data_IF_455139317268
#
_entry.id   IF_455139317268
#
_cell.length_a   1.000
_cell.length_b   1.000
_cell.length_c   1.000
_cell.angle_alpha   90.00
_cell.angle_beta   90.00
_cell.angle_gamma   90.00
#
_symmetry.space_group_name_H-M   'P 1'
#
loop_
_entity.id
_entity.type
_entity.pdbx_description
1 polymer ?
#
# COMPACT_ATOMS: atom_id res chain seq x y z
N UNK A 1 41.86 -20.46 -29.25
CA UNK A 1 42.55 -18.96 -29.91
C UNK A 1 41.94 -18.28 -29.78
N UNK A 2 42.07 -17.03 -29.08
CA UNK A 2 41.95 -15.62 -29.03
C UNK A 2 41.77 -14.74 -30.35
N UNK A 3 40.66 -13.79 -30.51
CA UNK A 3 40.98 -13.23 -31.18
C UNK A 3 40.08 -11.68 -30.60
N UNK A 4 41.89 -11.00 -30.07
CA UNK A 4 41.30 -9.76 -29.11
C UNK A 4 41.30 -8.97 -30.84
N UNK A 5 40.60 -7.98 -30.80
CA UNK A 5 40.55 -6.12 -31.55
C UNK A 5 40.01 -5.32 -30.38
N UNK A 6 41.10 -4.98 -29.25
CA UNK A 6 41.09 -3.50 -28.97
C UNK A 6 41.28 -2.35 -30.16
N UNK A 7 40.72 -0.84 -30.12
CA UNK A 7 41.37 0.44 -30.50
C UNK A 7 40.54 1.00 -29.64
N UNK A 8 41.36 1.93 -29.24
CA UNK A 8 41.03 2.81 -28.22
C UNK A 8 41.19 4.34 -29.08
N UNK A 9 40.34 5.21 -28.43
CA UNK A 9 40.45 6.66 -29.12
C UNK A 9 39.64 7.61 -27.91
N UNK A 10 41.14 7.62 -26.67
CA UNK A 10 40.64 9.36 -25.97
C UNK A 10 40.68 10.19 -26.49
N UNK A 11 39.57 10.71 -26.20
CA UNK A 11 39.48 12.54 -26.13
C UNK A 11 39.63 12.85 -25.35
N UNK A 12 40.55 13.74 -23.88
CA UNK A 12 40.07 14.16 -22.79
C UNK A 12 39.01 15.48 -23.23
N UNK A 13 38.45 15.47 -22.22
CA UNK A 13 37.66 16.46 -22.17
C UNK A 13 37.29 16.13 -20.23
N UNK A 14 38.83 16.45 -19.90
CA UNK A 14 38.43 17.00 -18.11
C UNK A 14 37.09 17.61 -17.91
N UNK A 15 36.23 16.95 -17.27
CA UNK A 15 34.62 17.18 -16.62
C UNK A 15 35.55 16.18 -15.16
N UNK A 16 36.14 16.51 -14.21
CA UNK A 16 35.92 16.49 -12.79
C UNK A 16 35.13 15.58 -12.58
N UNK A 17 35.52 14.44 -12.10
CA UNK A 17 35.49 12.66 -11.48
C UNK A 17 34.59 13.82 -9.88
N UNK A 18 33.00 14.14 -10.25
CA UNK A 18 31.88 14.00 -9.23
C UNK A 18 32.35 12.82 -9.20
N UNK A 19 32.81 12.10 -8.20
CA UNK A 19 31.67 10.65 -7.95
C UNK A 19 30.72 11.24 -6.94
N UNK A 20 29.89 10.99 -8.14
CA UNK A 20 27.97 11.40 -7.21
C UNK A 20 27.83 10.24 -6.34
N UNK A 21 28.54 10.83 -5.10
CA UNK A 21 28.24 10.21 -4.17
C UNK A 21 26.62 10.20 -3.85
N UNK A 22 25.68 8.83 -4.36
CA UNK A 22 24.26 9.13 -4.38
C UNK A 22 24.28 9.03 -3.17
N UNK A 23 24.05 10.64 -3.01
CA UNK A 23 23.43 11.20 -1.59
C UNK A 23 21.85 10.45 -1.51
N UNK A 24 21.86 9.48 -0.34
CA UNK A 24 20.91 9.25 0.22
C UNK A 24 19.83 10.31 0.36
N UNK A 25 18.23 10.03 -0.33
CA UNK A 25 17.96 11.16 -0.14
C UNK A 25 16.57 11.04 0.77
N UNK A 26 16.39 11.31 1.88
CA UNK A 26 15.56 11.24 2.87
C UNK A 26 14.33 11.71 2.45
N UNK A 27 13.08 11.49 2.50
CA UNK A 27 11.86 11.89 2.81
C UNK A 27 11.34 12.52 4.34
N UNK A 28 11.23 13.84 4.10
CA UNK A 28 10.54 14.13 5.41
C UNK A 28 9.06 13.95 5.59
N UNK A 29 9.08 13.69 7.05
CA UNK A 29 7.27 13.10 7.26
C UNK A 29 6.92 14.11 8.64
N UNK A 30 5.85 14.85 8.56
CA UNK A 30 5.01 15.59 9.49
C UNK A 30 4.23 14.63 9.86
N UNK A 31 3.57 14.88 11.01
CA UNK A 31 2.61 14.30 11.57
C UNK A 31 1.17 14.36 11.86
N UNK A 32 0.63 14.47 10.23
CA UNK A 32 -0.28 15.13 10.00
C UNK A 32 -1.58 14.29 10.06
N UNK A 33 -1.74 13.04 10.29
CA UNK A 33 -2.42 12.68 11.17
C UNK A 33 -3.10 12.99 12.69
N UNK A 34 -2.32 13.73 13.31
CA UNK A 34 -2.48 14.71 14.52
C UNK A 34 -3.26 15.77 14.39
N UNK A 35 -4.22 16.33 15.07
CA UNK A 35 -4.80 17.51 15.45
C UNK A 35 -3.53 18.67 15.68
N UNK A 36 -2.51 18.22 16.42
CA UNK A 36 -1.28 19.14 16.60
C UNK A 36 0.07 18.54 15.56
N UNK A 37 0.34 19.32 14.43
CA UNK A 37 1.23 18.77 13.82
C UNK A 37 2.66 19.05 13.90
N UNK A 38 2.77 19.38 15.74
CA UNK A 38 3.62 20.50 16.10
C UNK A 38 4.45 18.77 17.15
N UNK A 39 3.53 18.16 17.25
CA UNK A 39 3.99 16.51 18.26
C UNK A 39 3.95 15.92 17.58
N UNK A 40 5.40 15.20 17.13
CA UNK A 40 6.03 14.11 16.83
C UNK A 40 4.83 12.53 16.80
N UNK A 41 4.47 12.80 18.73
CA UNK A 41 3.72 11.59 19.05
C UNK A 41 2.72 11.62 20.26
N UNK A 42 2.05 11.08 20.28
CA UNK A 42 0.79 11.46 21.08
C UNK A 42 0.46 10.02 21.61
N UNK A 43 0.96 10.01 22.80
CA UNK A 43 0.60 8.47 23.78
C UNK A 43 -0.43 7.68 23.68
N UNK A 44 -2.06 8.40 23.03
CA UNK A 44 -3.08 7.73 23.50
C UNK A 44 -3.94 8.11 22.18
N UNK A 45 -3.18 7.92 21.01
CA UNK A 45 -3.48 8.25 19.25
C UNK A 45 -4.30 7.12 19.50
N UNK A 46 -5.34 6.96 18.93
CA UNK A 46 -6.62 6.00 18.27
C UNK A 46 -7.29 6.68 17.04
N UNK A 47 -7.06 6.24 15.85
CA UNK A 47 -7.95 6.34 14.67
C UNK A 47 -8.44 5.52 13.95
N UNK A 48 -9.66 5.20 13.89
CA UNK A 48 -10.65 4.05 12.84
C UNK A 48 -11.04 4.77 11.47
N UNK A 49 -10.87 4.60 10.20
CA UNK A 49 -11.60 4.37 9.42
C UNK A 49 -11.95 3.09 8.47
N UNK A 50 -12.77 3.67 7.81
CA UNK A 50 -13.50 2.36 7.36
C UNK A 50 -14.07 2.85 5.39
N UNK A 51 -13.76 2.53 4.75
CA UNK A 51 -14.02 2.63 3.03
C UNK A 51 -15.28 1.47 2.36
N UNK A 52 -15.79 2.15 1.64
CA UNK A 52 -17.02 1.19 1.08
C UNK A 52 -15.86 1.12 -0.31
N UNK A 53 -16.13 -0.14 -0.70
CA UNK A 53 -15.28 -0.61 -1.63
C UNK A 53 -15.77 -1.58 -3.14
N UNK A 54 -15.62 -0.73 -4.36
CA UNK A 54 -16.43 -1.08 -5.30
C UNK A 54 -15.27 -1.16 -6.65
N UNK A 55 -16.41 -2.26 -7.60
CA UNK A 55 -15.03 -2.89 -8.49
C UNK A 55 -15.87 -1.91 -9.70
N UNK A 56 -14.92 -1.02 -10.32
CA UNK A 56 -14.88 -0.41 -11.46
C UNK A 56 -14.37 -0.98 -12.72
N UNK A 57 -15.17 -1.20 -13.52
CA UNK A 57 -15.06 -2.32 -14.87
C UNK A 57 -14.08 -1.23 -16.02
N UNK A 58 -12.76 -1.85 -16.36
CA UNK A 58 -12.17 -1.31 -17.48
C UNK A 58 -12.77 -1.88 -18.47
N UNK A 59 -13.37 -0.80 -19.70
CA UNK A 59 -13.79 -1.06 -20.95
C UNK A 59 -13.36 -2.07 -21.85
N UNK A 60 -11.46 -1.77 -21.66
CA UNK A 60 -10.78 -2.18 -22.80
C UNK A 60 -10.09 -3.16 -22.01
N UNK A 61 -10.73 -3.98 -20.97
CA UNK A 61 -10.33 -5.06 -20.25
C UNK A 61 -10.07 -6.25 -21.25
N UNK A 62 -8.71 -6.92 -21.34
CA UNK A 62 -8.10 -7.83 -22.52
C UNK A 62 -8.43 -9.38 -22.02
N UNK A 63 -8.44 -9.22 -20.72
CA UNK A 63 -8.12 -10.83 -19.98
C UNK A 63 -9.40 -11.46 -19.77
N UNK A 64 -10.72 -10.92 -20.55
CA UNK A 64 -11.64 -11.64 -20.68
C UNK A 64 -12.74 -12.06 -19.78
N UNK A 65 -12.59 -11.66 -18.26
CA UNK A 65 -12.64 -12.09 -16.77
C UNK A 65 -13.33 -10.44 -16.32
N UNK A 66 -14.05 -10.32 -16.02
CA UNK A 66 -14.63 -9.70 -14.86
C UNK A 66 -15.69 -9.67 -13.54
N UNK A 67 -15.74 -8.88 -12.58
CA UNK A 67 -16.22 -9.52 -11.54
C UNK A 67 -17.84 -8.81 -11.74
N UNK A 68 -18.79 -9.82 -10.96
CA UNK A 68 -19.88 -9.30 -11.00
C UNK A 68 -20.36 -9.42 -9.31
N UNK A 69 -21.64 -9.03 -8.93
CA UNK A 69 -22.04 -8.93 -7.25
C UNK A 69 -20.90 -8.79 -6.36
N UNK A 70 -20.08 -7.76 -6.93
CA UNK A 70 -19.08 -7.05 -6.17
C UNK A 70 -19.57 -6.64 -4.80
N UNK A 71 -19.15 -6.80 -3.36
CA UNK A 71 -18.97 -6.00 -2.34
C UNK A 71 -17.71 -6.35 -1.68
N UNK A 72 -17.70 -5.03 -1.37
CA UNK A 72 -16.65 -5.08 -0.39
C UNK A 72 -16.24 -4.19 0.83
N UNK A 73 -15.75 -4.36 1.62
CA UNK A 73 -15.17 -3.18 2.84
C UNK A 73 -13.83 -3.37 3.06
N UNK A 74 -12.90 -2.24 3.56
CA UNK A 74 -11.68 -1.79 3.47
C UNK A 74 -11.62 -1.10 5.23
N UNK A 75 -11.14 -1.43 6.54
CA UNK A 75 -11.07 -0.77 7.64
C UNK A 75 -9.88 -1.04 7.80
N UNK A 76 -9.29 0.33 8.50
CA UNK A 76 -8.08 0.67 9.15
C UNK A 76 -8.13 1.58 10.31
N UNK A 77 -7.44 0.23 11.68
CA UNK A 77 -7.12 1.45 12.36
C UNK A 77 -5.94 1.15 12.62
N UNK A 78 -5.62 2.36 13.37
CA UNK A 78 -4.32 3.64 13.68
C UNK A 78 -4.27 3.71 15.23
N UNK A 79 -3.00 3.02 16.04
CA UNK A 79 -3.47 3.32 17.62
C UNK A 79 -1.58 3.13 17.91
N UNK A 80 -1.07 4.17 19.56
CA UNK A 80 0.19 3.77 19.56
C UNK A 80 0.20 2.64 20.94
N UNK A 81 0.83 1.72 20.60
CA UNK A 81 1.23 0.98 21.34
C UNK A 81 1.83 1.16 22.81
N UNK A 82 1.46 0.73 23.71
CA UNK A 82 1.95 0.75 25.19
C UNK A 82 3.53 0.27 24.90
N UNK A 83 4.57 1.62 25.43
CA UNK A 83 5.46 1.97 25.49
C UNK A 83 6.13 0.87 26.76
N UNK A 84 7.33 0.38 26.52
CA UNK A 84 8.06 0.14 25.33
C UNK A 84 7.56 -1.01 24.25
N UNK A 85 7.36 -1.29 23.28
CA UNK A 85 7.41 -2.54 22.10
C UNK A 85 8.72 -3.04 22.29
N UNK A 86 8.82 -4.26 22.45
CA UNK A 86 9.95 -5.22 22.12
C UNK A 86 9.54 -5.99 20.56
N UNK A 87 10.37 -6.24 19.71
CA UNK A 87 10.20 -7.14 18.73
C UNK A 87 10.30 -8.59 18.94
N UNK A 88 9.78 -9.30 18.69
CA UNK A 88 10.18 -10.73 18.76
C UNK A 88 10.91 -11.91 18.19
N UNK A 89 11.18 -10.96 16.51
CA UNK A 89 12.29 -11.65 16.23
C UNK A 89 13.68 -11.50 16.57
N UNK A 90 13.90 -10.46 16.88
CA UNK A 90 15.24 -9.81 17.45
C UNK A 90 15.35 -9.47 18.78
N UNK A 91 14.13 -9.12 19.39
CA UNK A 91 14.44 -8.56 20.94
C UNK A 91 14.95 -6.90 20.57
N UNK A 92 14.37 -6.52 19.78
CA UNK A 92 15.21 -4.84 20.07
C UNK A 92 14.06 -4.03 20.37
N UNK A 93 13.90 -3.03 21.34
CA UNK A 93 12.84 -2.30 21.77
C UNK A 93 12.72 -1.12 21.34
N UNK A 94 11.72 -0.83 20.98
CA UNK A 94 11.37 0.88 21.24
C UNK A 94 10.78 1.58 22.36
N UNK A 95 10.84 2.70 22.41
CA UNK A 95 10.20 3.60 22.99
C UNK A 95 8.60 4.07 22.82
N UNK A 96 8.70 4.62 21.32
CA UNK A 96 7.76 5.17 20.77
C UNK A 96 7.01 4.15 19.53
N UNK A 97 5.84 3.75 19.35
CA UNK A 97 5.37 3.14 18.01
C UNK A 97 3.68 3.16 17.72
N UNK A 98 3.67 3.53 16.29
CA UNK A 98 2.15 2.92 16.07
C UNK A 98 1.84 1.29 15.80
N UNK A 99 0.95 0.73 15.47
CA UNK A 99 0.45 -0.04 15.22
C UNK A 99 -0.95 0.49 13.95
N UNK A 100 -0.76 -0.11 13.15
CA UNK A 100 -1.47 0.16 12.24
C UNK A 100 -2.26 -1.49 11.70
N UNK A 101 -3.47 -1.69 11.73
CA UNK A 101 -4.20 -3.22 11.38
C UNK A 101 -4.99 -2.55 10.40
N UNK A 102 -4.94 -2.89 8.95
CA UNK A 102 -5.83 -2.89 8.01
C UNK A 102 -6.36 -4.68 7.92
N UNK A 103 -7.96 -4.44 7.85
CA UNK A 103 -8.60 -5.33 6.82
C UNK A 103 -9.69 -5.13 5.72
N UNK A 104 -8.96 -6.06 4.30
CA UNK A 104 -9.99 -5.80 3.49
C UNK A 104 -10.87 -7.16 3.54
N UNK A 105 -12.10 -6.72 2.90
CA UNK A 105 -12.63 -8.02 3.16
C UNK A 105 -13.53 -7.35 1.56
N UNK A 106 -13.84 -8.98 0.71
CA UNK A 106 -14.33 -8.76 -0.52
C UNK A 106 -15.21 -10.30 -0.55
N UNK A 107 -16.56 -10.19 -1.44
CA UNK A 107 -17.37 -11.28 -1.79
C UNK A 107 -17.76 -10.95 -3.80
N UNK A 108 -17.58 -11.28 -4.15
CA UNK A 108 -17.52 -11.26 -5.58
C UNK A 108 -17.84 -12.75 -6.54
N UNK A 109 -18.43 -12.24 -7.65
CA UNK A 109 -18.45 -13.42 -8.65
C UNK A 109 -17.48 -13.46 -10.36
N UNK A 110 -16.48 -13.91 -9.93
CA UNK A 110 -15.51 -13.59 -10.92
C UNK A 110 -16.36 -14.64 -12.39
N UNK A 111 -17.01 -13.93 -13.62
CA UNK A 111 -17.37 -14.55 -14.79
C UNK A 111 -16.46 -14.10 -15.97
N UNK A 112 -16.99 -14.91 -17.44
CA UNK A 112 -16.52 -14.47 -18.50
C UNK A 112 -17.02 -13.36 -18.94
N UNK A 113 -16.17 -12.25 -19.49
CA UNK A 113 -16.31 -11.25 -20.11
C UNK A 113 -17.40 -11.40 -21.42
N UNK A 114 -18.54 -10.75 -21.27
CA UNK A 114 -19.74 -10.97 -22.39
C UNK A 114 -20.10 -12.16 -22.10
N UNK A 115 -20.25 -13.16 -21.31
CA UNK A 115 -20.73 -14.27 -21.12
C UNK A 115 -21.34 -14.58 -19.49
N UNK A 116 -22.66 -14.93 -19.83
CA UNK A 116 -23.16 -15.77 -17.90
C UNK A 116 -22.29 -17.02 -17.54
N UNK A 117 -21.72 -17.58 -18.03
CA UNK A 117 -20.35 -18.43 -17.72
C UNK A 117 -19.51 -17.46 -16.38
N UNK A 118 -20.17 -18.31 -15.17
CA UNK A 118 -19.18 -17.97 -14.13
C UNK A 118 -18.16 -19.33 -13.99
N UNK A 119 -17.05 -18.11 -13.68
CA UNK A 119 -15.93 -19.33 -13.33
C UNK A 119 -15.78 -19.53 -11.91
N UNK A 120 -16.10 -18.80 -10.80
CA UNK A 120 -15.84 -18.75 -9.47
C UNK A 120 -16.63 -17.65 -8.75
N UNK A 121 -17.39 -17.71 -7.85
CA UNK A 121 -17.97 -16.80 -6.90
C UNK A 121 -17.39 -17.55 -5.67
N UNK A 122 -17.46 -16.41 -4.79
CA UNK A 122 -16.87 -16.04 -3.58
C UNK A 122 -17.29 -15.43 -2.42
N UNK A 123 -17.29 -15.93 -1.06
CA UNK A 123 -17.94 -14.48 -0.16
C UNK A 123 -19.38 -14.74 0.09
N UNK A 124 -20.35 -13.78 0.64
CA UNK A 124 -21.70 -13.27 0.55
C UNK A 124 -22.42 -14.83 0.73
N UNK A 125 -23.48 -14.96 -0.12
CA UNK A 125 -24.23 -16.37 0.14
C UNK A 125 -23.72 -17.60 -1.11
N UNK A 126 -22.66 -17.49 -1.47
CA UNK A 126 -21.78 -18.13 -2.58
C UNK A 126 -21.45 -19.45 -1.69
N UNK A 127 -21.26 -20.14 -0.61
CA UNK A 127 -20.62 -21.06 0.26
C UNK A 127 -19.18 -20.88 0.66
N UNK A 128 -18.34 -20.23 -0.61
CA UNK A 128 -17.29 -20.30 -0.28
C UNK A 128 -16.66 -19.05 0.36
N UNK A 129 -15.38 -19.43 1.52
CA UNK A 129 -14.66 -18.43 2.29
C UNK A 129 -14.90 -16.84 1.08
N UNK A 130 -14.90 -15.84 1.82
CA UNK A 130 -14.53 -14.53 1.33
C UNK A 130 -13.51 -14.31 0.75
N UNK A 131 -13.15 -13.63 0.10
CA UNK A 131 -11.25 -12.48 -0.02
C UNK A 131 -11.10 -11.68 1.44
N UNK A 132 -9.86 -11.79 2.00
CA UNK A 132 -9.71 -11.63 3.31
C UNK A 132 -8.46 -10.90 3.25
N UNK A 133 -7.87 -9.94 3.32
CA UNK A 133 -6.66 -9.78 3.59
C UNK A 133 -6.24 -8.49 4.91
N UNK A 134 -5.75 -9.31 6.12
CA UNK A 134 -5.38 -8.47 7.41
C UNK A 134 -3.60 -8.37 7.05
N UNK A 135 -3.54 -7.14 7.62
CA UNK A 135 -1.94 -6.82 8.01
C UNK A 135 -2.29 -5.83 8.76
N UNK A 136 -0.87 -5.66 9.62
CA UNK A 136 -0.38 -5.04 11.16
C UNK A 136 1.18 -4.96 10.91
N UNK A 137 0.96 -3.85 10.43
CA UNK A 137 2.83 -3.06 10.78
C UNK A 137 2.62 -2.19 11.79
N UNK A 138 3.70 -2.12 12.54
CA UNK A 138 4.13 -1.83 13.56
C UNK A 138 5.33 -0.91 12.92
N UNK A 139 5.42 0.66 13.44
CA UNK A 139 6.37 1.77 13.02
C UNK A 139 6.25 2.75 14.13
N UNK A 140 7.87 3.11 13.53
CA UNK A 140 8.07 3.97 14.12
C UNK A 140 7.61 6.04 14.79
N UNK A 141 7.67 7.08 15.40
CA UNK A 141 6.84 8.06 14.84
C UNK A 141 7.51 8.91 13.89
N UNK A 142 6.69 9.77 13.46
CA UNK A 142 7.11 10.97 12.55
C UNK A 142 8.47 11.79 12.65
N UNK A 143 8.92 11.32 13.58
CA UNK A 143 10.75 12.60 14.34
C UNK A 143 11.75 11.16 13.77
N UNK A 144 11.11 9.84 13.46
CA UNK A 144 12.06 8.74 12.94
C UNK A 144 11.69 8.11 11.84
N UNK A 145 10.84 9.09 11.05
CA UNK A 145 10.53 8.71 9.45
C UNK A 145 9.51 7.40 9.46
N UNK A 146 8.54 7.37 9.87
CA UNK A 146 7.85 6.38 10.21
C UNK A 146 8.36 4.88 9.38
N UNK A 147 10.06 5.13 10.26
CA UNK A 147 10.60 3.31 9.32
C UNK A 147 9.44 2.07 10.27
N UNK A 148 9.42 1.70 9.46
CA UNK A 148 9.07 -0.06 10.08
C UNK A 148 9.61 -0.42 10.80
N UNK A 149 9.13 -1.66 11.86
CA UNK A 149 9.67 -2.50 12.85
C UNK A 149 9.18 -3.58 12.33
N UNK A 150 8.45 -3.69 12.11
CA UNK A 150 7.82 -5.47 11.62
C UNK A 150 6.36 -4.96 10.81
N UNK A 151 5.90 -6.30 10.22
CA UNK A 151 4.72 -6.56 9.18
C UNK A 151 4.41 -7.75 9.57
N UNK A 152 2.92 -7.76 9.77
CA UNK A 152 2.07 -9.43 9.90
C UNK A 152 1.28 -9.46 8.66
N UNK A 153 1.27 -10.44 7.64
CA UNK A 153 -0.04 -10.36 6.91
C UNK A 153 -0.75 -11.81 6.88
N UNK A 154 -1.85 -12.06 7.10
CA UNK A 154 -2.64 -12.92 6.53
C UNK A 154 -3.96 -12.70 5.52
N UNK A 155 -4.05 -13.81 4.88
CA UNK A 155 -4.24 -13.52 3.36
C UNK A 155 -4.72 -14.71 2.94
N UNK A 156 -6.23 -14.63 2.39
CA UNK A 156 -6.92 -15.56 1.53
C UNK A 156 -7.75 -14.60 0.66
N UNK A 157 -7.11 -15.64 -0.79
CA UNK A 157 -7.76 -14.46 -2.05
C UNK A 157 -8.09 -15.23 -3.01
N UNK A 158 -9.09 -14.64 -3.80
CA UNK A 158 -9.44 -15.81 -5.52
C UNK A 158 -8.99 -14.67 -6.16
N UNK A 159 -7.67 -14.82 -6.73
CA UNK A 159 -6.42 -13.82 -8.08
C UNK A 159 -7.09 -14.23 -9.46
N UNK A 160 -7.49 -13.91 -10.44
CA UNK A 160 -7.70 -13.89 -11.42
C UNK A 160 -6.06 -13.75 -11.86
N UNK A 161 -5.98 -14.89 -13.20
CA UNK A 161 -4.96 -15.29 -14.06
C UNK A 161 -4.51 -14.90 -15.15
N UNK A 162 -3.35 -14.53 -15.94
CA UNK A 162 -3.41 -14.84 -17.83
C UNK A 162 -4.24 -15.76 -18.36
N UNK A 163 -4.27 -16.11 -17.87
CA UNK A 163 -5.22 -17.98 -18.58
C UNK A 163 -6.51 -17.85 -18.35
N UNK A 164 -7.29 -16.53 -17.83
CA UNK A 164 -8.76 -16.87 -17.72
C UNK A 164 -9.01 -17.87 -16.59
N UNK A 165 -8.45 -17.83 -15.63
CA UNK A 165 -8.56 -18.69 -14.61
C UNK A 165 -8.27 -18.45 -12.97
N UNK A 166 -8.62 -18.70 -11.98
CA UNK A 166 -8.91 -18.18 -10.52
C UNK A 166 -7.72 -19.38 -9.73
N UNK A 167 -6.91 -18.41 -9.54
CA UNK A 167 -5.94 -19.36 -8.17
C UNK A 167 -6.22 -18.64 -6.67
N UNK A 168 -6.78 -19.64 -6.17
CA UNK A 168 -6.80 -19.34 -4.71
C UNK A 168 -5.42 -19.42 -3.96
N UNK A 169 -5.20 -18.52 -3.24
CA UNK A 169 -3.78 -18.28 -2.60
C UNK A 169 -4.76 -17.90 -0.94
N UNK A 170 -3.75 -18.70 -0.09
CA UNK A 170 -3.74 -18.57 1.81
C UNK A 170 -2.49 -18.94 2.08
N UNK A 171 -2.11 -17.81 2.86
CA UNK A 171 -0.83 -17.87 3.16
C UNK A 171 -0.95 -16.71 4.40
N UNK A 172 0.73 -16.64 5.18
CA UNK A 172 0.83 -15.56 6.36
C UNK A 172 2.12 -15.33 6.04
N UNK A 173 2.29 -13.69 6.23
CA UNK A 173 3.49 -13.54 6.38
C UNK A 173 4.22 -12.68 7.48
N UNK A 174 5.15 -12.86 7.94
CA UNK A 174 6.29 -12.01 8.78
C UNK A 174 7.37 -11.16 7.85
N UNK A 175 7.44 -10.07 8.37
CA UNK A 175 8.90 -8.73 7.75
C UNK A 175 8.80 -8.36 9.10
N UNK A 176 10.14 -8.82 9.33
CA UNK A 176 11.30 -8.32 10.46
C UNK A 176 12.28 -7.28 9.98
N UNK A 177 12.25 -5.78 10.17
CA UNK A 177 13.07 -4.92 9.96
C UNK A 177 14.06 -5.13 11.20
N UNK A 178 15.19 -4.62 11.15
CA UNK A 178 16.56 -4.43 12.09
C UNK A 178 16.59 -3.29 12.61
N UNK A 179 16.75 -2.79 13.70
CA UNK A 179 16.77 -1.36 14.64
C UNK A 179 16.64 -0.21 13.60
N UNK A 180 17.70 -0.04 12.78
CA UNK A 180 18.52 0.77 12.46
C UNK A 180 17.39 0.75 10.42
N UNK A 181 16.68 -0.22 10.31
CA UNK A 181 15.64 0.00 9.43
C UNK A 181 16.24 -0.28 8.05
N UNK A 182 17.40 -1.16 8.07
CA UNK A 182 18.87 -1.36 6.62
C UNK A 182 18.58 -2.77 6.16
N UNK A 183 17.79 -3.81 7.03
CA UNK A 183 17.98 -5.07 6.43
C UNK A 183 15.94 -5.54 7.41
N UNK A 184 15.92 -6.58 6.34
CA UNK A 184 14.69 -6.80 6.69
C UNK A 184 14.78 -8.53 6.20
N UNK A 185 14.08 -9.27 7.72
CA UNK A 185 13.94 -10.67 7.40
C UNK A 185 12.39 -10.93 6.74
N UNK A 186 11.78 -11.39 5.40
CA UNK A 186 10.92 -11.76 5.38
C UNK A 186 10.43 -13.40 5.61
N UNK A 187 9.00 -13.83 6.55
CA UNK A 187 8.99 -15.43 6.81
C UNK A 187 7.75 -15.57 6.02
N UNK A 188 7.30 -16.78 5.03
CA UNK A 188 6.12 -17.17 4.50
C UNK A 188 5.56 -18.53 4.93
N UNK A 189 4.88 -18.76 5.26
CA UNK A 189 3.90 -19.70 5.61
C UNK A 189 3.18 -20.25 4.63
N UNK A 190 3.28 -21.06 4.32
CA UNK A 190 2.04 -21.51 2.68
C UNK A 190 0.76 -21.89 3.70
N UNK A 191 -0.36 -21.68 3.13
CA UNK A 191 -1.27 -22.52 3.69
C UNK A 191 -2.13 -23.27 2.56
N UNK A 192 -1.89 -23.23 1.62
CA UNK A 192 -2.65 -24.08 0.39
C UNK A 192 -3.41 -25.30 0.99
N UNK A 193 -2.79 -25.93 2.02
CA UNK A 193 -3.32 -27.04 2.44
C UNK A 193 -4.45 -26.74 3.39
N UNK A 194 -5.08 -25.32 3.86
CA UNK A 194 -6.05 -25.23 4.78
C UNK A 194 -6.98 -24.75 3.39
N UNK A 195 -6.76 -24.70 2.36
CA UNK A 195 -8.15 -24.35 1.43
C UNK A 195 -9.08 -25.57 1.32
N UNK A 196 -10.26 -24.99 1.21
CA UNK A 196 -11.22 -26.26 1.29
C UNK A 196 -11.68 -26.28 -0.15
N UNK A 197 -11.38 -25.85 -1.04
CA UNK A 197 -12.26 -25.36 -2.23
C UNK A 197 -11.74 -26.68 -3.09
N UNK A 198 -12.74 -27.40 -3.72
CA UNK A 198 -11.84 -28.40 -5.27
C UNK A 198 -11.27 -27.36 -6.20
N UNK A 199 -10.44 -27.87 -6.75
CA UNK A 199 -9.45 -27.34 -8.39
C UNK A 199 -10.76 -27.91 -9.28
N UNK A 200 -10.68 -27.16 -10.25
CA UNK A 200 -11.58 -27.36 -11.53
C UNK A 200 -10.35 -27.03 -12.79
N UNK A 201 -11.49 -26.64 -13.76
CA UNK A 201 -10.52 -26.60 -15.32
C UNK A 201 -10.84 -24.81 -14.84
N UNK A 202 -11.30 -23.98 -13.69
CA UNK A 202 -11.79 -22.52 -14.10
C UNK A 202 -10.79 -22.14 -12.90
N UNK A 203 -10.68 -23.22 -11.40
CA UNK A 203 -10.14 -23.02 -10.27
C UNK A 203 -8.89 -23.45 -9.78
N UNK A 204 -7.71 -22.83 -9.27
CA UNK A 204 -6.36 -23.91 -8.91
C UNK A 204 -5.97 -23.19 -7.35
N UNK A 205 -5.44 -24.08 -7.28
CA UNK A 205 -4.51 -23.58 -5.58
C UNK A 205 -3.52 -23.35 -6.25
N UNK A 206 -3.20 -22.23 -5.72
CA UNK A 206 -1.53 -21.71 -6.08
C UNK A 206 -1.10 -22.06 -4.46
N UNK A 207 0.11 -22.01 -4.54
CA UNK A 207 1.70 -21.89 -3.50
C UNK A 207 2.26 -20.70 -3.63
N UNK A 208 2.56 -20.82 -2.03
CA UNK A 208 3.78 -19.16 -2.23
C UNK A 208 5.32 -19.37 -2.04
N UNK A 209 5.88 -18.95 -2.31
CA UNK A 209 7.09 -18.87 -1.97
C UNK A 209 7.75 -18.92 -0.58
N UNK A 210 8.79 -19.50 -0.08
CA UNK A 210 9.86 -19.15 1.39
C UNK A 210 9.94 -18.07 0.96
N UNK A 211 10.21 -17.08 1.47
CA UNK A 211 10.18 -15.71 2.12
C UNK A 211 12.05 -15.56 1.99
N UNK A 212 12.93 -14.12 2.24
CA UNK A 212 14.10 -14.13 1.92
C UNK A 212 14.55 -13.22 2.72
N UNK A 213 15.98 -13.00 2.82
CA UNK A 213 16.82 -11.27 3.47
C UNK A 213 16.80 -10.64 2.45
N UNK A 214 16.55 -9.27 3.00
CA UNK A 214 17.05 -8.04 2.46
C UNK A 214 17.74 -7.24 2.92
N UNK A 215 18.47 -6.18 2.30
CA UNK A 215 19.47 -5.44 2.65
C UNK A 215 19.47 -4.16 1.74
N UNK A 216 20.07 -3.28 2.12
CA UNK A 216 20.16 -1.69 1.39
C UNK A 216 19.16 -0.83 1.66
N UNK A 217 18.46 -1.12 2.75
CA UNK A 217 16.76 -0.95 2.49
C UNK A 217 16.88 0.74 2.40
N UNK A 218 17.85 1.49 2.80
CA UNK A 218 18.08 3.02 3.34
C UNK A 218 19.24 3.35 2.65
N UNK A 219 19.46 2.82 1.68
CA UNK A 219 21.14 3.42 0.44
C UNK A 219 20.65 4.64 0.06
N UNK A 220 19.40 4.57 -0.69
CA UNK A 220 18.98 5.49 -1.47
C UNK A 220 18.32 6.60 -1.00
N UNK A 221 16.51 5.96 -0.65
CA UNK A 221 15.96 6.33 0.16
C UNK A 221 15.53 5.98 1.21
N UNK A 222 14.49 6.62 1.92
CA UNK A 222 13.74 6.18 3.42
C UNK A 222 13.11 5.07 2.80
N UNK A 223 12.41 4.30 3.90
CA UNK A 223 12.47 2.80 4.05
C UNK A 223 11.00 2.80 4.80
N UNK A 224 10.07 1.90 4.01
CA UNK A 224 8.57 2.23 4.34
C UNK A 224 8.44 0.28 4.22
N UNK A 225 7.39 0.00 4.78
CA UNK A 225 6.67 -1.18 4.51
C UNK A 225 5.80 -1.20 3.43
N UNK A 226 5.28 -2.13 2.47
CA UNK A 226 4.18 -1.67 1.46
C UNK A 226 2.53 -1.10 2.20
N UNK A 227 2.51 -2.13 3.45
CA UNK A 227 1.47 -2.26 4.22
C UNK A 227 1.00 -0.92 4.77
N UNK A 228 2.16 0.10 4.93
CA UNK A 228 2.09 1.23 5.38
C UNK A 228 1.74 2.42 4.38
N UNK A 229 2.26 2.42 3.06
CA UNK A 229 2.34 3.32 2.13
C UNK A 229 1.21 4.44 1.91
N UNK A 230 -0.02 3.99 2.11
CA UNK A 230 -1.45 4.56 2.10
C UNK A 230 -1.24 6.07 3.49
N UNK A 231 -0.95 4.97 4.37
CA UNK A 231 -0.52 6.14 5.61
C UNK A 231 0.32 7.30 5.71
N UNK A 232 1.83 6.34 5.02
CA UNK A 232 3.02 7.13 5.05
C UNK A 232 2.65 8.39 4.56
N UNK A 233 2.04 8.28 3.58
CA UNK A 233 1.88 9.26 2.29
C UNK A 233 1.28 10.74 3.22
N UNK A 234 0.23 10.85 4.02
CA UNK A 234 -0.39 11.83 4.85
C UNK A 234 0.32 12.49 5.24
N UNK A 235 1.52 11.91 5.47
CA UNK A 235 3.32 13.08 6.37
C UNK A 235 3.32 13.41 4.99
N UNK A 236 3.88 13.44 3.91
CA UNK A 236 4.61 14.21 2.93
C UNK A 236 3.26 15.58 2.86
N UNK A 237 4.48 16.62 1.80
CA UNK A 237 3.68 17.64 1.58
C UNK A 237 3.83 17.25 0.22
N UNK A 238 2.64 17.24 -0.20
CA UNK A 238 1.82 17.48 -1.71
C UNK A 238 1.60 18.39 -2.58
N UNK A 239 2.55 19.74 -3.09
CA UNK A 239 1.60 20.72 -3.99
C UNK A 239 1.62 19.77 -4.96
N UNK A 240 1.19 20.82 -6.63
CA UNK A 240 1.25 20.31 -7.80
C UNK A 240 2.69 20.23 -8.21
N UNK A 241 2.67 18.97 -8.66
CA UNK A 241 4.41 19.14 -9.51
C UNK A 241 5.05 18.61 -8.41
N UNK A 242 4.95 18.22 -7.42
CA UNK A 242 6.09 17.56 -6.24
C UNK A 242 5.75 16.18 -6.31
N UNK A 243 7.21 15.67 -5.98
CA UNK A 243 7.22 13.91 -6.20
C UNK A 243 8.36 13.53 -4.97
N UNK A 244 7.91 12.60 -4.41
CA UNK A 244 8.60 11.71 -3.16
C UNK A 244 9.13 10.21 -4.11
N UNK A 245 10.41 9.87 -3.45
CA UNK A 245 10.80 8.67 -4.10
C UNK A 245 11.03 7.88 -2.84
N UNK A 246 10.40 6.72 -2.25
CA UNK A 246 10.54 5.69 -1.15
C UNK A 246 11.39 4.41 -1.48
N UNK A 247 11.94 3.58 -0.67
CA UNK A 247 11.94 2.46 -1.02
C UNK A 247 10.93 1.48 -0.02
N UNK A 248 10.33 0.56 -0.65
CA UNK A 248 9.18 -0.13 -0.10
C UNK A 248 9.95 -1.80 -0.19
N UNK A 249 9.40 -1.93 0.55
CA UNK A 249 9.60 -3.69 0.97
C UNK A 249 8.52 -4.34 1.52
N UNK A 250 7.67 -5.43 0.22
CA UNK A 250 6.79 -6.00 -0.02
C UNK A 250 7.12 -7.49 0.13
N UNK A 251 6.50 -8.45 0.54
CA UNK A 251 6.56 -9.28 1.38
C UNK A 251 6.71 -10.56 0.08
N UNK A 252 5.67 -10.30 -1.19
CA UNK A 252 5.94 -11.18 -2.32
C UNK A 252 6.96 -10.38 -3.15
N UNK A 253 6.69 -9.25 -3.62
CA UNK A 253 7.72 -8.50 -4.80
C UNK A 253 8.70 -8.29 -4.15
N UNK A 254 9.13 -7.96 -2.89
CA UNK A 254 10.93 -7.54 -2.47
C UNK A 254 11.09 -6.00 -2.20
N UNK A 255 12.21 -5.90 -2.41
CA UNK A 255 12.85 -4.20 -2.34
C UNK A 255 12.32 -3.91 -3.75
N UNK A 256 11.55 -2.90 -3.76
CA UNK A 256 11.50 -1.75 -5.12
C UNK A 256 11.51 -0.20 -4.53
N UNK A 257 11.45 0.81 -5.40
CA UNK A 257 11.51 2.06 -5.05
C UNK A 257 9.93 2.11 -5.73
N UNK A 258 9.32 3.11 -4.80
CA UNK A 258 7.92 3.62 -5.13
C UNK A 258 8.37 5.48 -5.54
N UNK A 259 7.25 5.82 -6.47
CA UNK A 259 6.92 7.28 -6.55
C UNK A 259 6.01 7.53 -6.13
N UNK A 260 5.99 8.90 -5.16
CA UNK A 260 4.08 9.57 -5.36
C UNK A 260 4.56 10.76 -6.02
N UNK A 261 4.06 11.13 -7.08
CA UNK A 261 3.72 12.35 -7.26
C UNK A 261 2.00 12.92 -7.71
N UNK A 262 2.13 14.02 -6.75
CA UNK A 262 0.83 15.12 -6.77
C UNK A 262 1.06 15.89 -8.23
N UNK A 263 -0.29 15.23 -9.32
CA UNK A 263 -0.45 15.91 -10.25
C UNK A 263 -1.01 17.27 -9.77
N UNK A 264 -2.06 17.83 -9.19
CA UNK A 264 -3.02 18.41 -8.77
C UNK A 264 -3.51 18.50 -7.24
N UNK A 265 -3.83 19.58 -7.25
CA UNK A 265 -4.76 20.20 -5.68
C UNK A 265 -5.95 20.54 -6.07
N UNK A 266 -7.04 20.17 -5.97
CA UNK A 266 -8.00 19.97 -6.52
C UNK A 266 -9.20 20.60 -5.27
N UNK A 267 -10.34 21.61 -4.98
CA UNK A 267 -10.95 21.54 -4.55
C UNK A 267 -12.26 20.84 -4.40
N UNK A 268 -12.82 20.09 -3.72
CA UNK A 268 -13.95 19.26 -3.95
C UNK A 268 -15.15 19.50 -2.97
N UNK A 269 -16.34 19.71 -3.49
CA UNK A 269 -17.80 19.69 -2.42
C UNK A 269 -18.72 18.74 -2.63
N UNK A 270 -17.74 17.95 -2.42
CA UNK A 270 -18.90 16.73 -2.72
C UNK A 270 -18.38 15.17 -2.04
N UNK A 271 -17.72 15.57 -1.22
CA UNK A 271 -17.04 14.44 -0.12
C UNK A 271 -17.78 13.81 0.60
N UNK A 272 -18.83 12.70 0.76
CA UNK A 272 -19.81 12.43 1.45
C UNK A 272 -19.19 11.11 2.50
N UNK A 273 -18.27 11.42 3.64
CA UNK A 273 -18.10 11.00 4.96
C UNK A 273 -18.73 11.13 6.11
N UNK A 274 -18.14 10.21 7.11
CA UNK A 274 -18.87 11.15 9.17
C UNK A 274 -17.51 10.43 9.31
N UNK A 275 -17.63 12.10 10.53
CA UNK A 275 -16.35 12.36 11.11
C UNK A 275 -16.27 12.62 12.69
N UNK A 276 -15.89 11.86 13.49
CA UNK A 276 -16.61 11.69 14.92
C UNK A 276 -17.66 11.78 15.04
N UNK A 277 -18.41 11.24 14.38
CA UNK A 277 -20.05 10.78 14.32
C UNK A 277 -21.22 11.75 13.44
N UNK A 278 -21.28 12.84 13.29
CA UNK A 278 -21.49 13.78 12.25
C UNK A 278 -21.14 13.03 10.70
N UNK A 279 -22.52 13.75 9.80
CA UNK A 279 -21.63 13.74 8.03
C UNK A 279 -21.10 14.89 8.38
N UNK A 280 -20.22 15.04 7.20
CA UNK A 280 -20.06 16.49 6.70
C UNK A 280 -21.25 17.30 6.16
N UNK A 281 -21.04 18.85 6.69
CA UNK A 281 -22.44 19.31 6.17
C UNK A 281 -22.46 20.04 4.95
N UNK A 282 -23.72 20.08 4.51
CA UNK A 282 -23.92 20.08 2.75
C UNK A 282 -22.99 20.79 2.37
N UNK A 283 -22.10 21.13 1.33
CA UNK A 283 -21.75 22.06 0.40
C UNK A 283 -20.10 22.27 1.09
N UNK A 284 -19.86 21.58 2.32
CA UNK A 284 -18.46 21.79 2.83
C UNK A 284 -17.41 21.31 1.43
N UNK A 285 -16.50 22.53 1.40
CA UNK A 285 -15.26 22.21 0.42
C UNK A 285 -14.09 21.70 1.11
N UNK A 286 -13.72 21.15 0.98
CA UNK A 286 -12.34 20.10 1.18
C UNK A 286 -11.77 20.17 0.08
N UNK A 287 -10.25 20.86 0.30
CA UNK A 287 -8.73 20.78 -0.58
C UNK A 287 -8.10 19.43 -0.45
N UNK A 288 -8.31 18.65 -1.74
CA UNK A 288 -7.69 17.26 -1.58
C UNK A 288 -6.43 17.52 -2.58
N UNK A 289 -5.18 16.52 -1.95
CA UNK A 289 -3.92 16.38 -3.30
C UNK A 289 -4.36 15.07 -3.60
N UNK A 290 -4.89 15.18 -5.33
CA UNK A 290 -4.34 14.23 -5.89
C UNK A 290 -3.03 13.65 -6.48
N UNK A 291 -3.05 12.27 -5.77
CA UNK A 291 -1.36 11.82 -5.81
C UNK A 291 -1.40 10.50 -6.38
N UNK A 292 -0.59 9.65 -7.34
CA UNK A 292 0.00 9.10 -7.51
C UNK A 292 0.84 7.93 -7.18
N UNK A 293 0.60 6.81 -7.07
CA UNK A 293 2.00 6.12 -5.97
C UNK A 293 2.14 5.04 -7.15
N UNK A 294 3.70 4.79 -7.56
CA UNK A 294 3.71 4.08 -8.95
C UNK A 294 5.24 3.73 -8.43
N UNK A 295 5.62 2.29 -9.49
CA UNK A 295 6.95 2.04 -9.11
C UNK A 295 8.13 3.21 -9.97
N UNK A 296 9.01 3.32 -9.09
CA UNK A 296 9.75 4.11 -9.75
C UNK A 296 10.98 3.80 -10.98
N UNK A 297 11.82 4.19 -11.69
CA UNK A 297 13.07 3.66 -12.34
C UNK A 297 12.55 2.51 -12.89
N UNK A 298 11.51 1.90 -13.45
CA UNK A 298 11.02 0.52 -14.10
C UNK A 298 10.73 0.90 -15.76
N UNK A 299 11.55 2.11 -16.30
CA UNK A 299 11.25 2.63 -17.99
C UNK A 299 10.35 2.35 -18.38
N UNK A 300 10.09 1.71 -19.57
CA UNK A 300 8.56 1.36 -19.59
C UNK A 300 7.67 0.98 -19.43
N UNK A 301 8.16 0.23 -18.58
CA UNK A 301 7.24 -0.89 -17.29
C UNK A 301 7.07 -0.62 -16.13
N UNK A 302 6.46 0.90 -15.83
CA UNK A 302 6.24 1.17 -14.68
C UNK A 302 4.60 0.60 -14.92
N UNK A 303 4.70 -0.31 -13.51
CA UNK A 303 3.33 -0.90 -13.51
C UNK A 303 1.82 -0.53 -12.96
N UNK A 304 0.48 -0.46 -12.99
CA UNK A 304 -0.41 0.16 -12.82
C UNK A 304 0.30 1.13 -11.71
N UNK A 305 -0.27 2.42 -12.38
CA UNK A 305 -0.20 3.22 -11.07
C UNK A 305 -1.48 3.47 -10.36
N UNK A 306 -1.81 3.40 -8.82
CA UNK A 306 -2.29 3.98 -7.68
C UNK A 306 -2.61 4.87 -7.60
N UNK A 307 -3.93 5.14 -7.95
CA UNK A 307 -3.96 6.95 -7.76
C UNK A 307 -4.93 7.28 -6.06
N UNK A 308 -4.71 8.46 -5.47
CA UNK A 308 -5.64 8.92 -3.94
C UNK A 308 -5.61 10.07 -4.06
N UNK A 309 -6.34 10.15 -2.48
CA UNK A 309 -6.89 11.58 -2.67
C UNK A 309 -6.33 11.87 -1.08
N UNK A 310 -6.07 12.97 -0.28
CA UNK A 310 -5.90 13.69 0.71
C UNK A 310 -6.03 13.98 1.05
N UNK A 311 -6.96 14.51 1.78
CA UNK A 311 -7.49 15.96 2.58
C UNK A 311 -5.96 16.73 2.67
N UNK A 312 -6.22 17.79 2.28
CA UNK A 312 -4.92 18.97 2.87
C UNK A 312 -4.92 19.42 4.34
N UNK A 313 -4.12 19.69 4.75
CA UNK A 313 -3.60 20.15 6.08
C UNK A 313 -4.04 22.05 5.57
N UNK A 314 -5.34 22.44 6.13
CA UNK A 314 -5.97 24.09 5.94
C UNK A 314 -4.92 24.69 7.25
N UNK A 315 -4.23 23.82 8.35
CA UNK A 315 -3.53 24.88 9.33
C UNK A 315 -2.97 23.93 10.41
N UNK A 316 -2.14 24.20 10.48
CA UNK A 316 -0.87 23.01 11.13
C UNK A 316 -0.64 23.06 12.53
N UNK A 317 -1.41 24.29 12.82
CA UNK A 317 -2.07 24.32 14.09
C UNK A 317 -3.63 23.45 14.61
N UNK A 318 -4.19 23.53 13.55
CA UNK A 318 -5.59 23.11 13.81
C UNK A 318 -6.16 22.04 12.55
N UNK A 319 -5.31 21.06 12.52
CA UNK A 319 -5.83 20.01 11.18
C UNK A 319 -7.17 19.16 11.89
N UNK A 320 -8.11 19.81 11.22
CA UNK A 320 -9.53 19.70 11.38
C UNK A 320 -9.52 18.41 11.00
N UNK A 321 -9.17 17.71 9.47
CA UNK A 321 -9.62 16.60 9.23
C UNK A 321 -8.53 15.47 9.53
N UNK A 322 -7.11 16.12 9.74
CA UNK A 322 -6.22 14.87 9.53
C UNK A 322 -5.41 14.33 8.20
N UNK A 323 -5.43 15.19 7.23
CA UNK A 323 -5.03 14.24 6.29
C UNK A 323 -5.64 13.22 5.74
N UNK A 324 -6.44 12.89 6.11
CA UNK A 324 -7.20 11.70 5.78
C UNK A 324 -7.40 11.32 4.24
N UNK A 325 -7.37 9.94 4.12
CA UNK A 325 -6.96 9.53 2.76
C UNK A 325 -8.80 9.64 2.35
N UNK A 326 -9.40 10.02 1.78
CA UNK A 326 -10.51 10.31 1.30
C UNK A 326 -10.96 8.91 0.04
N UNK A 327 -10.06 8.42 -1.08
CA UNK A 327 -10.32 7.70 -2.20
C UNK A 327 -8.85 7.84 -2.40
N UNK A 328 -9.09 5.98 -2.83
CA UNK A 328 -7.73 5.25 -3.18
C UNK A 328 -8.40 4.16 -4.72
N UNK A 329 -7.78 4.05 -5.56
CA UNK A 329 -7.93 4.00 -6.89
C UNK A 329 -6.55 2.82 -7.07
N UNK A 330 -7.32 1.27 -6.87
CA UNK A 330 -5.76 0.61 -7.17
C UNK A 330 -6.24 -0.51 -8.63
N UNK A 331 -5.80 -0.20 -9.59
CA UNK A 331 -5.80 -0.67 -11.14
C UNK A 331 -5.52 -2.65 -10.87
N UNK A 332 -6.58 -3.61 -11.24
CA UNK A 332 -6.03 -4.36 -10.99
C UNK A 332 -5.45 -5.12 -12.23
N UNK A 333 -4.89 -6.35 -12.00
CA UNK A 333 -4.28 -6.96 -13.35
C UNK A 333 -4.98 -7.18 -14.90
N UNK A 334 -3.91 -7.38 -15.63
CA UNK A 334 -4.72 -7.93 -16.93
C UNK A 334 -5.90 -6.65 -17.61
N UNK A 335 -5.54 -5.51 -16.75
CA UNK A 335 -6.99 -4.29 -17.45
C UNK A 335 -8.32 -4.84 -16.79
N UNK A 336 -8.42 -5.58 -16.16
CA UNK A 336 -9.93 -5.88 -15.36
C UNK A 336 -10.61 -5.10 -14.87
N UNK A 337 -9.90 -3.51 -14.46
CA UNK A 337 -10.49 -2.49 -13.56
C UNK A 337 -10.23 -2.36 -12.69
N UNK A 338 -10.43 -1.61 -11.36
CA UNK A 338 -9.96 -0.95 -10.34
C UNK A 338 -11.04 -1.63 -9.23
N UNK A 339 -10.51 -1.30 -8.24
CA UNK A 339 -10.97 -1.63 -6.38
C UNK A 339 -10.62 0.07 -6.00
N UNK A 340 -12.22 0.87 -6.12
CA UNK A 340 -12.02 2.22 -5.70
C UNK A 340 -12.63 1.82 -4.05
N UNK A 341 -12.10 2.68 -3.09
CA UNK A 341 -12.40 2.64 -1.84
C UNK A 341 -12.49 4.08 -1.81
N UNK A 342 -13.58 4.00 -1.10
CA UNK A 342 -14.59 5.24 -0.81
C UNK A 342 -14.61 5.84 0.65
N UNK A 343 -13.68 6.66 1.32
CA UNK A 343 -14.10 6.72 2.74
C UNK A 343 -15.55 6.90 3.31
N UNK A 344 -15.88 6.12 3.94
CA UNK A 344 -17.05 6.16 4.63
C UNK A 344 -17.52 6.75 6.06
N UNK A 345 -16.68 6.33 6.95
CA UNK A 345 -16.33 7.14 8.03
C UNK A 345 -15.21 7.02 8.77
N UNK A 346 -14.78 8.02 9.57
CA UNK A 346 -13.53 8.09 10.02
C UNK A 346 -13.37 9.08 11.71
N UNK A 347 -13.16 8.25 12.77
CA UNK A 347 -12.85 8.68 14.57
C UNK A 347 -11.74 8.57 14.49
N UNK A 348 -11.07 9.91 15.23
CA UNK A 348 -10.36 10.23 15.75
C UNK A 348 -10.29 10.81 17.31
N UNK A 349 -9.22 9.96 18.14
CA UNK A 349 -9.39 10.84 19.47
C UNK A 349 -8.08 11.58 19.83
#
# INVERSE_FOLDING_TARGET
MKKKLAAIALMLCALIGLSACSSRTLVSVDPNWQTNTTTPYQNDFYERTVYDVRFEADEDATNGMIYKEFSGTYEVIVETIKSPYTQPENNFTVSEAYKLTSTLTVSATIAKKGSEETLVSFGGDSGNPEDKIVTTVWFRPASERLQPIRTEVDLYTHTPNANQTVTVYSYASVTAYNEGCTRAQVTVTDRSEEITEEETDALSIGQVRSGGSYSDLQDDYSCFDNAQLYFAGRGFTFDKNTSHTVTVLDDTAGKHNVNYSCSEVVTVDNLDFTFNGPSLPDGTEITVSNVNISLSGAGNNTGTTNSVQYIRTGNETNNTYHNLLVRIEEPLPYLMGSYVFTLRSASVN
#
